data_IF_085297727686
#
_entry.id   IF_085297727686
#
_cell.length_a   1.000
_cell.length_b   1.000
_cell.length_c   1.000
_cell.angle_alpha   90.00
_cell.angle_beta   90.00
_cell.angle_gamma   90.00
#
_symmetry.space_group_name_H-M   'P 1'
#
loop_
_entity.id
_entity.type
_entity.pdbx_description
1 polymer ?
#
# COMPACT_ATOMS: atom_id res chain seq x y z
N UNK A 1 -23.95 12.41 -24.67
CA UNK A 1 -22.78 11.98 -25.10
C UNK A 1 -22.75 10.57 -24.41
N UNK A 2 -22.55 9.44 -24.80
CA UNK A 2 -22.10 8.41 -24.34
C UNK A 2 -20.76 8.24 -23.48
N UNK A 3 -19.72 9.07 -24.26
CA UNK A 3 -17.85 8.51 -23.85
C UNK A 3 -17.95 8.77 -22.19
N UNK A 4 -18.46 9.82 -21.17
CA UNK A 4 -18.60 9.71 -20.25
C UNK A 4 -18.55 8.30 -19.63
N UNK A 5 -19.80 7.50 -19.66
CA UNK A 5 -20.46 6.46 -19.38
C UNK A 5 -19.47 5.27 -19.81
N UNK A 6 -18.57 5.33 -20.51
CA UNK A 6 -18.03 4.22 -21.28
C UNK A 6 -16.44 4.52 -20.53
N UNK A 7 -15.97 5.65 -20.38
CA UNK A 7 -15.19 6.36 -18.98
C UNK A 7 -15.06 5.52 -18.08
N UNK A 8 -16.23 5.41 -17.15
CA UNK A 8 -16.51 4.91 -15.75
C UNK A 8 -16.40 3.63 -15.89
N UNK A 9 -17.06 2.87 -17.02
CA UNK A 9 -16.98 1.92 -17.29
C UNK A 9 -15.85 1.15 -16.95
N UNK A 10 -14.44 1.87 -18.01
CA UNK A 10 -13.59 1.28 -17.92
C UNK A 10 -12.67 1.49 -16.30
N UNK A 11 -13.19 2.60 -15.98
CA UNK A 11 -12.52 2.85 -15.04
C UNK A 11 -13.20 1.87 -13.74
N UNK A 12 -14.09 0.90 -13.94
CA UNK A 12 -14.85 0.07 -12.50
C UNK A 12 -14.44 -1.21 -12.81
N UNK A 13 -13.73 -1.18 -14.13
CA UNK A 13 -13.46 -2.43 -14.61
C UNK A 13 -11.72 -2.83 -13.64
N UNK A 14 -10.96 -1.73 -13.12
CA UNK A 14 -9.80 -1.45 -12.17
C UNK A 14 -9.65 -3.00 -11.05
N UNK A 15 -9.12 -4.05 -11.45
CA UNK A 15 -9.64 -4.69 -10.02
C UNK A 15 -8.16 -4.13 -9.06
N UNK A 16 -8.78 -4.10 -8.02
CA UNK A 16 -6.97 -3.58 -6.62
C UNK A 16 -7.31 -4.59 -5.59
N UNK A 17 -6.03 -5.14 -5.29
CA UNK A 17 -5.45 -5.48 -3.88
C UNK A 17 -5.61 -4.37 -3.03
N UNK A 18 -5.90 -5.48 -1.53
CA UNK A 18 -5.80 -4.56 -0.47
C UNK A 18 -4.67 -4.68 0.27
N UNK A 19 -4.44 -4.22 1.46
CA UNK A 19 -3.06 -4.61 2.34
C UNK A 19 -3.19 -3.78 3.85
N UNK A 20 -3.03 -4.44 4.51
CA UNK A 20 -2.76 -3.72 5.87
C UNK A 20 -1.23 -3.18 5.83
N UNK A 21 -1.05 -2.50 6.07
CA UNK A 21 0.12 -1.86 7.18
C UNK A 21 0.38 -1.71 8.75
N UNK A 22 1.09 -2.28 9.43
CA UNK A 22 1.72 -2.07 10.82
C UNK A 22 2.73 -1.16 11.10
N UNK A 23 2.58 0.08 11.48
CA UNK A 23 3.84 0.90 12.26
C UNK A 23 4.49 0.28 13.58
N UNK A 24 5.89 0.24 13.57
CA UNK A 24 5.76 0.26 15.07
C UNK A 24 7.57 1.06 15.05
N UNK A 25 7.66 1.75 16.68
CA UNK A 25 8.57 2.33 17.22
C UNK A 25 8.86 1.49 18.47
N UNK A 26 10.42 1.36 18.53
CA UNK A 26 10.92 0.49 19.76
C UNK A 26 12.00 1.59 20.08
N UNK A 27 12.25 1.52 21.07
CA UNK A 27 13.57 1.84 22.17
C UNK A 27 14.44 2.30 21.68
N UNK A 28 15.27 1.39 21.15
CA UNK A 28 16.60 1.40 20.42
C UNK A 28 16.94 0.48 19.32
N UNK A 29 18.21 0.55 18.73
CA UNK A 29 17.64 -0.10 17.50
C UNK A 29 17.54 -1.67 17.58
N UNK A 30 16.48 -2.10 16.40
CA UNK A 30 16.65 -3.73 16.68
C UNK A 30 18.06 -4.37 15.74
N UNK A 31 18.95 -4.47 16.48
CA UNK A 31 20.60 -5.06 16.15
C UNK A 31 20.40 -6.40 15.77
N UNK A 32 19.54 -7.48 16.39
CA UNK A 32 19.31 -8.38 15.60
C UNK A 32 18.44 -9.00 14.40
N UNK A 33 18.19 -7.27 13.85
CA UNK A 33 17.96 -7.37 12.42
C UNK A 33 19.17 -5.89 11.80
N UNK A 34 20.00 -6.97 11.08
CA UNK A 34 20.99 -6.15 10.55
C UNK A 34 20.79 -5.76 8.87
N UNK A 35 19.81 -5.55 8.96
CA UNK A 35 18.94 -5.31 7.74
C UNK A 35 18.05 -4.06 7.44
N UNK A 36 17.64 -3.18 6.70
CA UNK A 36 16.87 -1.79 6.68
C UNK A 36 15.66 -2.38 6.10
N UNK A 37 15.05 -3.58 5.32
CA UNK A 37 14.44 -4.16 5.09
C UNK A 37 14.41 -5.48 4.55
N UNK A 38 13.08 -6.34 4.25
CA UNK A 38 13.37 -7.88 3.59
C UNK A 38 11.90 -7.88 2.95
N UNK A 39 11.76 -9.08 2.37
CA UNK A 39 10.32 -9.34 1.74
C UNK A 39 10.55 -11.15 3.01
N UNK A 40 9.63 -11.80 2.83
CA UNK A 40 9.05 -12.87 3.80
C UNK A 40 8.26 -13.90 2.47
N UNK A 41 9.14 -14.60 2.20
CA UNK A 41 8.47 -15.85 1.61
C UNK A 41 7.48 -16.94 2.25
N UNK A 42 6.97 -17.50 1.54
CA UNK A 42 5.63 -18.50 2.84
C UNK A 42 5.33 -18.14 3.92
N UNK A 43 4.98 -16.69 4.39
CA UNK A 43 4.26 -16.47 5.37
C UNK A 43 2.76 -16.02 4.35
N UNK A 44 1.64 -16.27 5.01
CA UNK A 44 0.52 -16.23 4.63
C UNK A 44 -0.52 -14.47 4.99
N UNK A 45 0.78 -14.50 6.00
CA UNK A 45 0.05 -12.75 6.64
C UNK A 45 1.01 -11.77 6.44
N UNK A 46 2.72 -11.66 6.60
CA UNK A 46 3.50 -10.87 6.46
C UNK A 46 3.89 -10.58 5.16
N UNK A 47 4.12 -9.50 4.80
CA UNK A 47 4.92 -9.71 3.16
C UNK A 47 6.11 -9.41 2.78
N UNK A 48 6.08 -7.87 4.03
CA UNK A 48 7.47 -7.58 3.30
C UNK A 48 7.55 -6.21 5.15
N UNK A 49 8.69 -6.21 5.49
CA UNK A 49 9.55 -5.40 6.88
C UNK A 49 10.33 -4.64 6.55
N UNK A 50 10.12 -3.34 6.45
CA UNK A 50 11.10 -2.05 6.44
C UNK A 50 11.48 -1.36 7.74
N UNK A 51 13.09 -0.93 7.93
CA UNK A 51 13.36 0.02 8.67
C UNK A 51 12.90 1.52 8.31
N UNK A 52 12.01 2.19 8.42
CA UNK A 52 12.07 3.64 8.12
C UNK A 52 13.26 4.60 9.02
N UNK A 53 13.21 4.33 9.99
CA UNK A 53 14.73 5.12 10.70
C UNK A 53 15.84 5.09 9.74
N UNK A 54 15.89 3.88 9.29
CA UNK A 54 17.52 4.08 8.37
C UNK A 54 17.54 4.00 7.38
N UNK A 55 16.34 4.75 6.74
CA UNK A 55 16.02 5.55 4.85
C UNK A 55 17.11 6.93 5.56
N UNK A 56 17.66 7.29 4.54
CA UNK A 56 18.43 8.07 4.11
C UNK A 56 17.25 9.89 4.51
N UNK A 57 18.37 10.54 4.89
CA UNK A 57 17.83 12.21 5.30
C UNK A 57 16.82 12.13 6.67
N UNK A 58 16.48 10.41 7.11
CA UNK A 58 15.86 10.61 8.61
C UNK A 58 16.40 10.34 9.76
N UNK A 59 16.04 11.80 10.93
CA UNK A 59 16.74 11.91 11.85
C UNK A 59 17.10 10.88 12.54
N UNK A 60 17.63 9.99 13.57
CA UNK A 60 17.00 9.16 14.35
C UNK A 60 17.21 9.84 16.09
N UNK A 61 15.48 9.70 15.65
CA UNK A 61 14.61 10.20 16.93
C UNK A 61 14.80 9.68 18.40
N UNK A 62 16.38 9.05 18.92
CA UNK A 62 16.24 7.79 19.59
C UNK A 62 15.39 6.95 19.81
N UNK A 63 14.61 6.48 18.67
CA UNK A 63 13.56 5.69 18.08
C UNK A 63 13.85 4.79 16.86
N UNK A 64 14.20 3.80 17.11
CA UNK A 64 13.81 3.11 15.57
C UNK A 64 12.21 2.24 15.00
N UNK A 65 12.23 2.70 14.47
CA UNK A 65 10.80 3.11 13.30
C UNK A 65 10.78 1.30 12.30
N UNK A 66 9.89 1.07 12.24
CA UNK A 66 9.65 0.01 11.39
C UNK A 66 8.06 -0.72 10.75
N UNK A 67 8.00 0.00 9.40
CA UNK A 67 6.94 -0.75 8.52
C UNK A 67 6.69 -2.18 8.08
N UNK A 68 5.62 -2.94 8.51
CA UNK A 68 5.60 -4.23 7.75
C UNK A 68 4.33 -4.02 7.11
N UNK A 69 4.25 -4.65 5.61
CA UNK A 69 3.08 -4.53 4.83
C UNK A 69 2.62 -6.70 4.85
N UNK A 70 1.43 -6.65 4.96
CA UNK A 70 0.53 -7.77 5.23
C UNK A 70 0.50 -8.37 3.73
N UNK A 71 0.42 -9.32 3.57
CA UNK A 71 0.14 -10.37 2.34
C UNK A 71 -0.72 -9.68 1.42
N UNK A 72 -1.34 -9.42 0.84
CA UNK A 72 -2.90 -9.67 -0.18
C UNK A 72 -3.87 -10.61 0.24
N UNK A 73 -3.39 -11.73 0.65
CA UNK A 73 -4.48 -13.12 1.15
C UNK A 73 -4.79 -13.03 2.59
N UNK A 74 -4.30 -12.20 3.58
CA UNK A 74 -4.08 -11.95 4.55
C UNK A 74 -5.58 -10.44 5.19
N UNK A 75 -4.87 -9.60 3.96
CA UNK A 75 -5.75 -8.34 3.89
C UNK A 75 -7.52 -8.91 3.31
N UNK A 76 -7.20 -9.34 2.71
CA UNK A 76 -8.80 -10.08 1.96
C UNK A 76 -8.75 -11.07 2.91
N UNK A 77 -8.98 -11.78 3.44
CA UNK A 77 -9.29 -12.77 4.49
C UNK A 77 -9.80 -11.96 6.09
N UNK A 78 -9.63 -10.58 6.34
CA UNK A 78 -10.06 -10.12 6.92
C UNK A 78 -10.80 -9.09 6.48
N UNK A 79 -11.14 -8.18 5.45
CA UNK A 79 -11.75 -7.77 4.98
C UNK A 79 -12.99 -8.41 3.93
N UNK A 80 -13.16 -9.74 4.13
CA UNK A 80 -14.33 -10.42 3.35
C UNK A 80 -15.20 -10.71 4.58
N UNK A 81 -14.71 -10.89 6.31
CA UNK A 81 -14.81 -11.12 7.12
C UNK A 81 -15.67 -9.90 7.96
N UNK A 82 -15.22 -8.53 7.63
CA UNK A 82 -15.35 -7.03 7.85
C UNK A 82 -16.31 -6.80 6.75
N UNK A 83 -16.85 -5.37 7.10
CA UNK A 83 -17.43 -4.66 5.47
C UNK A 83 -16.43 -3.92 5.18
N UNK A 84 -16.34 -3.40 3.93
CA UNK A 84 -15.86 -2.02 3.22
C UNK A 84 -15.65 -0.91 3.58
N UNK A 85 -16.51 -0.60 5.12
CA UNK A 85 -16.35 0.39 5.77
C UNK A 85 -15.38 0.64 6.45
N UNK A 86 -15.08 1.63 7.09
CA UNK A 86 -13.84 1.80 8.04
C UNK A 86 -13.69 0.92 8.86
N UNK A 87 -12.09 0.19 9.19
CA UNK A 87 -11.95 -0.95 10.15
C UNK A 87 -12.45 -0.46 11.50
N UNK A 88 -12.60 -1.30 12.34
CA UNK A 88 -13.29 -0.85 14.01
C UNK A 88 -11.61 -0.85 14.50
N UNK A 89 -11.73 -0.45 15.56
CA UNK A 89 -10.47 -0.67 16.44
C UNK A 89 -10.17 -2.09 16.84
N UNK A 90 -11.31 -3.09 16.98
CA UNK A 90 -11.14 -4.44 17.38
C UNK A 90 -10.40 -5.11 16.19
N UNK A 91 -10.36 -4.83 14.96
CA UNK A 91 -10.26 -5.40 13.82
C UNK A 91 -8.31 -5.04 13.94
N UNK A 92 -8.55 -3.34 13.75
CA UNK A 92 -7.23 -3.21 13.63
C UNK A 92 -6.05 -3.80 14.68
N UNK A 93 -6.91 -4.11 16.20
CA UNK A 93 -5.83 -4.62 16.84
C UNK A 93 -5.75 -5.96 17.08
N UNK A 94 -6.50 -6.88 16.19
CA UNK A 94 -6.40 -8.31 15.88
C UNK A 94 -5.00 -7.72 14.54
N UNK A 95 -5.41 -6.99 13.67
CA UNK A 95 -3.96 -7.39 12.57
C UNK A 95 -2.55 -6.71 13.06
N UNK A 96 -2.99 -5.76 14.01
CA UNK A 96 -1.96 -5.11 15.14
C UNK A 96 -0.87 -6.49 15.31
N UNK A 97 -1.47 -7.35 16.01
CA UNK A 97 -1.45 -8.34 16.84
C UNK A 97 -0.72 -9.73 15.63
N UNK A 98 -1.34 -10.09 14.82
CA UNK A 98 -0.71 -10.79 14.02
C UNK A 98 -0.01 -10.77 12.90
N UNK A 99 0.29 -9.28 12.48
CA UNK A 99 1.50 -8.75 12.35
C UNK A 99 2.51 -8.98 12.62
N UNK A 100 2.61 -8.46 14.16
CA UNK A 100 3.98 -8.43 15.10
C UNK A 100 4.57 -9.43 15.73
N UNK A 101 3.17 -10.42 15.54
CA UNK A 101 3.64 -11.94 15.39
C UNK A 101 4.92 -12.76 14.64
N UNK A 102 4.08 -12.48 13.63
CA UNK A 102 4.67 -13.15 12.35
C UNK A 102 6.26 -12.11 11.95
N UNK A 103 6.20 -10.93 12.28
CA UNK A 103 7.35 -10.76 12.63
C UNK A 103 8.28 -10.80 13.69
N UNK A 104 8.10 -11.73 14.66
CA UNK A 104 8.87 -11.81 15.36
C UNK A 104 9.97 -13.37 15.48
N UNK A 105 8.63 -13.95 14.51
CA UNK A 105 9.45 -15.19 13.48
C UNK A 105 10.51 -14.95 13.20
N UNK A 106 10.97 -13.67 12.55
CA UNK A 106 12.24 -13.47 12.10
C UNK A 106 13.18 -13.17 12.89
N UNK A 107 12.83 -12.24 14.32
CA UNK A 107 13.67 -11.74 15.17
C UNK A 107 12.84 -12.34 16.55
N UNK A 108 12.78 -13.41 17.45
CA UNK A 108 12.38 -14.14 18.57
C UNK A 108 12.26 -13.01 19.51
N UNK A 109 13.80 -12.24 19.80
CA UNK A 109 13.87 -11.88 21.27
C UNK A 109 13.94 -10.36 21.19
N UNK A 110 13.21 -9.87 20.19
CA UNK A 110 12.75 -8.46 19.90
C UNK A 110 12.48 -7.77 21.03
N UNK A 111 12.43 -6.71 21.70
CA UNK A 111 12.08 -5.93 22.67
C UNK A 111 10.43 -5.51 22.52
N UNK A 112 9.37 -5.26 23.11
CA UNK A 112 8.23 -4.92 22.82
C UNK A 112 8.09 -3.63 22.56
N UNK A 113 7.34 -3.21 21.64
CA UNK A 113 7.48 -1.87 20.88
C UNK A 113 6.74 -0.78 21.32
N UNK A 114 6.93 0.26 21.48
CA UNK A 114 6.93 1.56 22.39
C UNK A 114 5.57 1.90 21.99
N UNK A 115 5.16 1.90 20.56
CA UNK A 115 4.04 2.25 20.08
C UNK A 115 3.93 1.09 18.89
N UNK A 116 2.48 1.01 18.24
CA UNK A 116 1.84 0.16 17.13
C UNK A 116 0.84 0.96 16.49
N UNK A 117 0.37 0.93 15.14
CA UNK A 117 -0.53 1.44 14.47
C UNK A 117 -0.74 0.70 13.40
N UNK A 118 -2.02 0.11 13.02
CA UNK A 118 -2.07 -0.67 12.14
C UNK A 118 -3.25 0.63 10.91
N UNK A 119 -3.09 0.63 10.03
CA UNK A 119 -3.96 1.08 8.93
C UNK A 119 -4.23 -0.08 7.72
N UNK A 120 -5.23 0.25 7.44
CA UNK A 120 -6.14 -0.62 5.95
C UNK A 120 -5.71 0.79 4.56
N UNK A 121 -4.85 0.23 3.95
CA UNK A 121 -5.15 0.05 2.20
C UNK A 121 -6.52 -0.78 1.55
N UNK A 122 -7.38 -0.25 1.43
CA UNK A 122 -8.55 -1.21 0.61
C UNK A 122 -8.57 -1.23 -0.94
N UNK A 123 -7.56 -0.49 -1.26
CA UNK A 123 -7.25 -0.46 -3.35
C UNK A 123 -5.90 -0.08 -3.05
N UNK A 124 -4.80 -0.65 -2.44
CA UNK A 124 -3.65 -0.52 -2.42
C UNK A 124 -3.16 -0.42 -3.50
N UNK A 125 -3.05 -1.56 -4.50
CA UNK A 125 -2.65 -1.89 -5.86
C UNK A 125 -3.68 -2.26 -6.72
N UNK A 126 -3.30 -1.53 -8.01
CA UNK A 126 -3.70 -2.26 -8.92
C UNK A 126 -3.01 -3.25 -9.68
N UNK A 127 -4.08 -4.02 -10.29
CA UNK A 127 -3.72 -5.47 -10.85
C UNK A 127 -4.09 -5.73 -11.99
N UNK A 128 -5.15 -4.78 -12.69
CA UNK A 128 -5.44 -4.04 -14.13
C UNK A 128 -5.00 -2.73 -14.67
N UNK A 129 -4.28 -2.94 -15.65
CA UNK A 129 -4.01 -1.95 -16.34
C UNK A 129 -4.37 -1.37 -17.60
N UNK A 130 -5.38 0.07 -17.88
CA UNK A 130 -6.33 0.03 -18.48
C UNK A 130 -6.16 1.41 -19.63
N UNK A 131 -4.75 2.09 -19.36
CA UNK A 131 -4.95 2.61 -20.23
C UNK A 131 -2.53 2.67 -20.78
N UNK A 132 -2.24 1.39 -20.61
CA UNK A 132 -0.76 1.45 -20.95
C UNK A 132 -0.05 2.22 -22.04
N UNK A 133 -0.96 2.41 -23.51
CA UNK A 133 -0.06 3.43 -24.56
C UNK A 133 -0.57 4.55 -24.17
N UNK A 134 -1.59 4.98 -23.80
CA UNK A 134 -1.91 6.29 -24.15
C UNK A 134 -1.92 6.96 -22.87
N UNK A 135 -1.26 6.32 -21.56
CA UNK A 135 -0.97 6.67 -20.27
C UNK A 135 -2.17 7.60 -19.52
N UNK A 136 -3.32 7.52 -20.46
CA UNK A 136 -4.70 8.33 -18.98
C UNK A 136 -5.82 7.80 -20.44
N UNK A 137 -6.85 8.09 -19.50
CA UNK A 137 -7.79 7.94 -20.44
C UNK A 137 -8.71 9.47 -20.03
N UNK A 138 -8.79 9.79 -21.84
CA UNK A 138 -9.02 11.48 -22.27
C UNK A 138 -10.07 11.24 -23.12
N UNK A 139 -11.67 12.17 -23.02
CA UNK A 139 -12.36 12.54 -22.85
C UNK A 139 -12.61 13.77 -23.84
N UNK A 140 -11.96 13.77 -25.54
CA UNK A 140 -12.14 15.67 -25.94
C UNK A 140 -12.97 16.69 -25.94
N UNK A 141 -14.36 15.88 -25.88
CA UNK A 141 -15.13 17.11 -26.06
C UNK A 141 -15.71 17.11 -24.60
N UNK A 142 -15.62 16.79 -23.49
CA UNK A 142 -15.87 17.03 -22.11
C UNK A 142 -14.37 17.23 -21.45
N UNK A 143 -13.72 17.83 -21.94
CA UNK A 143 -12.05 17.81 -21.50
C UNK A 143 -12.15 17.38 -20.28
N UNK A 144 -12.15 15.88 -19.65
CA UNK A 144 -12.25 15.09 -18.98
C UNK A 144 -11.07 14.09 -19.15
N UNK A 145 -10.39 14.01 -18.43
CA UNK A 145 -8.77 13.25 -18.02
C UNK A 145 -8.94 12.52 -16.80
N UNK A 146 -8.63 10.92 -16.73
CA UNK A 146 -8.70 9.82 -15.64
C UNK A 146 -6.90 9.54 -16.07
N UNK A 147 -6.34 9.84 -15.03
CA UNK A 147 -5.27 9.59 -14.96
C UNK A 147 -4.73 8.55 -13.48
N UNK A 148 -4.02 8.06 -13.20
CA UNK A 148 -3.44 6.88 -11.70
C UNK A 148 -2.39 6.23 -12.21
N UNK A 149 -1.77 5.40 -11.21
CA UNK A 149 -1.00 4.01 -10.65
C UNK A 149 -1.74 3.26 -12.24
N UNK A 150 -3.47 2.72 -12.01
CA UNK A 150 -3.76 1.96 -12.71
C UNK A 150 -3.88 2.26 -14.30
N UNK A 151 -3.37 3.14 -14.76
CA UNK A 151 -3.46 3.77 -15.94
C UNK A 151 -1.63 2.97 -16.77
N UNK A 152 -0.78 2.80 -16.06
CA UNK A 152 0.33 2.39 -16.51
C UNK A 152 1.35 1.33 -15.79
N UNK A 153 1.53 1.44 -14.53
CA UNK A 153 1.98 0.80 -13.79
C UNK A 153 1.88 0.74 -12.30
N UNK A 154 1.65 -0.45 -11.73
CA UNK A 154 0.97 -0.06 -9.84
C UNK A 154 2.20 0.05 -8.97
N UNK A 155 2.50 1.81 -9.54
CA UNK A 155 3.87 2.46 -8.77
C UNK A 155 3.89 3.19 -8.96
N UNK A 156 4.98 4.41 -8.32
CA UNK A 156 4.45 5.74 -8.55
C UNK A 156 4.79 6.16 -9.82
N UNK A 157 6.31 5.43 -10.42
CA UNK A 157 6.81 6.35 -11.61
C UNK A 157 5.17 5.97 -12.89
N UNK A 158 4.48 5.29 -13.00
CA UNK A 158 3.31 4.78 -13.35
C UNK A 158 2.32 5.60 -13.06
N UNK A 159 2.19 6.23 -11.74
CA UNK A 159 1.32 7.23 -11.46
C UNK A 159 1.23 8.81 -12.14
N UNK A 160 2.79 9.29 -12.02
CA UNK A 160 3.74 10.59 -12.71
C UNK A 160 3.73 10.08 -14.15
N UNK A 161 3.89 9.06 -14.65
CA UNK A 161 3.32 9.17 -16.22
C UNK A 161 2.31 9.72 -16.52
N UNK A 162 1.01 8.78 -15.72
CA UNK A 162 -0.16 9.00 -16.32
C UNK A 162 -0.48 10.65 -16.03
N UNK A 163 -0.34 11.42 -14.76
CA UNK A 163 -0.26 12.26 -14.59
C UNK A 163 -0.13 13.68 -15.65
N UNK A 164 1.18 13.30 -16.07
CA UNK A 164 1.76 14.24 -17.15
C UNK A 164 1.27 13.87 -18.55
N UNK A 165 0.78 12.93 -18.83
CA UNK A 165 -0.29 12.46 -19.83
C UNK A 165 -1.29 13.11 -20.21
N UNK A 166 -2.18 12.70 -19.06
CA UNK A 166 -3.82 14.08 -18.77
C UNK A 166 -3.17 15.32 -18.34
N UNK A 167 -2.33 16.11 -18.33
CA UNK A 167 -2.16 17.12 -18.27
C UNK A 167 -1.64 17.38 -19.44
N UNK A 168 -0.78 16.87 -20.25
CA UNK A 168 -0.76 17.12 -21.65
C UNK A 168 -1.77 16.97 -22.31
N UNK A 169 -2.75 16.33 -22.45
CA UNK A 169 -3.95 16.75 -22.69
C UNK A 169 -4.74 17.84 -23.02
N UNK A 170 -5.02 18.23 -21.20
CA UNK A 170 -5.77 19.37 -21.16
C UNK A 170 -5.31 20.76 -21.57
N UNK A 171 -3.95 20.64 -21.59
CA UNK A 171 -3.24 21.66 -22.34
C UNK A 171 -3.52 22.36 -23.60
N UNK A 172 -3.41 21.48 -24.10
CA UNK A 172 -3.74 21.38 -25.84
C UNK A 172 -5.04 21.97 -25.74
#
# INVERSE_FOLDING_TARGET
>A
SAEVPELVQKVQTVLVRPCFALMMAFSQALTSIPVDGYTVTGSTILSCASCESRKPGRSNSGSECWVLHSTTEYADQIISKTSLKKPSDDILNVVKSDLFREFQKTAPDIPSPLFMKAHRWGSAFPTTIIAKDDKCLWVENKRVAVCGDFCVAPDVEGAILSGLAAASKLLQ
#
